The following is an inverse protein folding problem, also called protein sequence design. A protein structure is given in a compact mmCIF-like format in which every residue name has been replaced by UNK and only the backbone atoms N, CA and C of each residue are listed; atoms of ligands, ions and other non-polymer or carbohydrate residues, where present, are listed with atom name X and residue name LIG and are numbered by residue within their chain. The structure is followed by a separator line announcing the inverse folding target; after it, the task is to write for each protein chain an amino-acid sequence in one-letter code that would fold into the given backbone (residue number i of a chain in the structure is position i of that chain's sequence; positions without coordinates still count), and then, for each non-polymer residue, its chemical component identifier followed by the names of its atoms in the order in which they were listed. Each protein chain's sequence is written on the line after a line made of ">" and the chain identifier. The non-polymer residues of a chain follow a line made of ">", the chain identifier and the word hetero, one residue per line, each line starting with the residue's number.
data_IF_039562155463
#
_entry.id   IF_039562155463
#
_cell.length_a   1.000
_cell.length_b   1.000
_cell.length_c   1.000
_cell.angle_alpha   90.00
_cell.angle_beta   90.00
_cell.angle_gamma   90.00
#
_symmetry.space_group_name_H-M   'P 1'
#
loop_
_entity.id
_entity.type
_entity.pdbx_description
1 polymer ?
#
# COMPACT_ATOMS: atom_id res chain seq x y z
N UNK A 1 35.36 52.82 -0.71
CA UNK A 1 36.12 53.45 0.49
C UNK A 1 35.71 52.53 1.50
N UNK A 2 36.14 52.12 2.56
CA UNK A 2 35.75 51.34 4.36
C UNK A 2 35.03 52.40 4.82
N UNK A 3 33.97 51.43 5.79
CA UNK A 3 33.79 50.10 6.69
C UNK A 3 32.80 50.20 7.72
N UNK A 4 32.41 49.33 8.00
CA UNK A 4 31.85 49.16 9.54
C UNK A 4 30.91 48.06 9.72
N UNK A 5 31.17 47.27 10.18
CA UNK A 5 30.99 46.49 11.24
C UNK A 5 29.99 46.77 12.41
N UNK A 6 28.59 46.19 13.18
CA UNK A 6 28.98 45.94 14.51
C UNK A 6 28.12 44.75 14.74
N UNK A 7 28.97 44.03 16.04
CA UNK A 7 28.50 42.43 16.17
C UNK A 7 27.99 43.16 17.67
N UNK A 8 27.02 42.37 18.48
CA UNK A 8 26.67 41.85 19.79
C UNK A 8 26.40 40.18 19.72
N UNK A 9 27.48 40.01 20.00
CA UNK A 9 27.55 39.25 22.10
C UNK A 9 26.80 38.53 21.76
N UNK A 10 26.60 37.38 22.42
CA UNK A 10 26.42 35.93 23.17
C UNK A 10 25.81 36.78 24.46
N UNK A 11 24.85 36.18 25.36
CA UNK A 11 24.58 35.97 26.32
C UNK A 11 23.66 34.63 26.66
N UNK A 12 24.70 33.90 27.18
CA UNK A 12 24.06 32.51 27.46
C UNK A 12 23.43 32.55 28.72
N UNK A 13 22.03 31.56 28.96
CA UNK A 13 21.17 31.43 30.22
C UNK A 13 20.75 29.59 29.93
N UNK A 14 21.93 28.95 30.75
CA UNK A 14 21.24 27.65 31.06
C UNK A 14 20.53 27.81 31.70
N UNK A 15 19.54 27.08 32.04
CA UNK A 15 18.72 26.17 32.75
C UNK A 15 17.21 25.70 31.70
N UNK A 16 17.45 23.76 31.84
CA UNK A 16 16.02 23.01 31.08
C UNK A 16 16.34 22.12 31.16
N UNK A 17 15.97 21.00 32.46
CA UNK A 17 16.16 19.23 31.63
C UNK A 17 16.81 18.54 31.34
N UNK A 18 16.99 17.50 32.50
CA UNK A 18 17.15 15.96 32.62
C UNK A 18 16.54 15.90 31.19
N UNK A 19 17.24 15.73 29.82
CA UNK A 19 16.82 14.74 28.72
C UNK A 19 16.58 13.64 29.35
N UNK A 20 15.78 13.01 29.92
CA UNK A 20 15.18 11.20 29.40
C UNK A 20 15.23 11.20 28.27
N UNK A 21 16.39 10.33 28.01
CA UNK A 21 16.55 9.56 26.55
C UNK A 21 15.28 8.38 26.70
N UNK A 22 14.05 8.83 26.33
CA UNK A 22 13.27 8.01 25.97
C UNK A 22 13.49 7.42 24.82
N UNK A 23 14.11 6.05 24.76
CA UNK A 23 14.35 5.69 23.77
C UNK A 23 13.23 5.14 22.80
N UNK A 24 13.18 6.14 21.56
CA UNK A 24 12.19 6.25 20.58
C UNK A 24 11.83 4.91 20.63
N UNK A 25 10.34 4.57 20.47
CA UNK A 25 9.88 3.37 19.84
C UNK A 25 10.30 2.66 19.00
N UNK A 26 10.82 1.26 19.01
CA UNK A 26 11.13 0.34 18.05
C UNK A 26 10.10 1.01 16.88
N UNK A 27 9.22 1.22 16.76
CA UNK A 27 8.33 2.27 15.86
C UNK A 27 8.34 3.14 14.96
N UNK A 28 9.53 3.89 15.28
CA UNK A 28 9.72 5.44 15.27
C UNK A 28 11.46 5.19 14.70
N UNK A 29 11.80 4.81 13.54
CA UNK A 29 13.05 4.90 13.10
C UNK A 29 12.81 4.87 11.45
N UNK A 30 14.16 5.65 11.00
CA UNK A 30 14.30 6.09 9.58
C UNK A 30 15.59 5.30 9.48
N UNK A 31 15.66 4.56 8.08
CA UNK A 31 16.94 3.89 7.73
C UNK A 31 16.82 4.32 5.93
N UNK A 32 18.22 4.73 5.53
CA UNK A 32 18.54 4.57 4.14
C UNK A 32 19.85 3.73 3.98
N UNK A 33 19.89 2.79 2.63
CA UNK A 33 20.93 2.41 1.88
C UNK A 33 20.65 3.01 0.36
N UNK A 34 21.74 3.40 0.01
CA UNK A 34 22.32 3.34 -1.76
C UNK A 34 22.99 2.44 -2.39
N UNK A 35 23.11 2.05 -3.02
CA UNK A 35 24.36 0.57 -3.65
C UNK A 35 24.36 1.63 -4.89
N UNK A 36 25.71 1.13 -5.38
CA UNK A 36 26.29 1.67 -7.04
C UNK A 36 26.95 0.34 -7.20
N UNK A 37 26.59 0.18 -8.74
CA UNK A 37 27.48 -0.84 -9.54
C UNK A 37 27.65 -0.17 -10.59
N UNK A 38 29.14 -0.38 -11.10
CA UNK A 38 30.26 -0.39 -12.37
C UNK A 38 29.88 -1.62 -12.92
N UNK A 39 29.69 -1.71 -14.37
CA UNK A 39 30.16 -2.63 -15.41
C UNK A 39 30.84 -2.41 -16.01
N UNK A 40 31.71 -3.30 -17.36
CA UNK A 40 32.19 -3.06 -17.92
C UNK A 40 31.59 -1.92 -19.49
N UNK A 41 31.86 -1.76 -20.39
CA UNK A 41 31.72 -0.77 -21.41
C UNK A 41 30.75 0.36 -20.91
N UNK A 42 30.95 1.30 -19.79
CA UNK A 42 30.13 1.88 -19.56
C UNK A 42 28.64 1.81 -18.57
N UNK A 43 28.08 0.38 -18.55
CA UNK A 43 27.22 -0.08 -17.83
C UNK A 43 27.57 0.29 -16.49
N UNK A 44 26.26 0.79 -15.57
CA UNK A 44 26.45 0.99 -14.03
C UNK A 44 24.67 1.03 -13.77
N UNK A 45 24.54 1.02 -12.58
CA UNK A 45 23.24 1.41 -11.89
C UNK A 45 23.72 2.29 -10.46
N UNK A 46 22.30 3.10 -10.44
CA UNK A 46 22.21 3.71 -8.54
C UNK A 46 21.42 3.19 -8.27
N UNK A 47 20.68 2.23 -7.24
CA UNK A 47 19.72 2.25 -6.46
C UNK A 47 19.43 2.67 -5.15
N UNK A 48 18.59 3.24 -4.53
CA UNK A 48 18.17 3.95 -3.27
C UNK A 48 17.16 3.69 -2.79
N UNK A 49 17.16 3.46 -1.42
CA UNK A 49 15.73 3.36 -0.26
C UNK A 49 15.61 3.64 0.72
N UNK A 50 15.08 4.81 1.23
CA UNK A 50 14.56 5.41 2.46
C UNK A 50 13.57 5.11 3.23
N UNK A 51 13.78 4.67 4.32
CA UNK A 51 12.20 4.05 4.89
C UNK A 51 12.37 5.44 6.40
N UNK A 52 11.23 6.05 6.16
CA UNK A 52 10.73 6.57 7.32
C UNK A 52 9.55 6.29 8.09
N UNK A 53 9.51 5.73 9.12
CA UNK A 53 8.73 5.03 10.03
C UNK A 53 8.11 5.97 11.66
N UNK A 54 7.08 6.47 11.46
CA UNK A 54 6.46 6.66 12.73
C UNK A 54 5.20 6.18 13.47
N UNK A 55 4.86 6.26 14.82
CA UNK A 55 3.53 5.44 15.15
C UNK A 55 2.52 5.84 14.00
N UNK A 56 1.84 4.39 13.65
CA UNK A 56 0.98 4.60 12.67
C UNK A 56 0.85 4.98 11.62
N UNK A 57 1.90 5.49 11.08
CA UNK A 57 2.48 5.20 9.82
C UNK A 57 4.04 4.46 8.88
N UNK A 58 4.22 4.57 8.07
CA UNK A 58 5.59 4.68 7.19
C UNK A 58 5.60 5.19 5.68
N UNK A 59 6.55 5.58 5.38
CA UNK A 59 6.62 6.23 4.44
C UNK A 59 8.15 5.38 3.45
N UNK A 60 7.95 5.01 2.74
CA UNK A 60 9.17 4.50 1.83
C UNK A 60 9.98 4.86 0.88
N UNK A 61 10.30 5.70 0.19
CA UNK A 61 11.10 6.09 -0.84
C UNK A 61 12.19 5.08 -1.07
N UNK A 62 12.02 4.83 -2.77
CA UNK A 62 12.72 3.74 -3.50
C UNK A 62 13.51 4.28 -5.30
N UNK A 63 14.27 4.08 -5.40
CA UNK A 63 14.88 4.23 -7.00
C UNK A 63 15.62 3.68 -7.66
N UNK A 64 15.71 3.28 -8.96
CA UNK A 64 16.93 2.83 -9.63
C UNK A 64 17.37 3.39 -10.78
N UNK A 65 18.65 4.07 -11.09
CA UNK A 65 18.66 4.78 -12.27
C UNK A 65 20.04 3.73 -12.81
N UNK A 66 19.92 3.40 -14.38
CA UNK A 66 20.88 3.23 -14.77
C UNK A 66 21.84 4.19 -15.73
N UNK A 67 23.08 4.09 -16.28
CA UNK A 67 23.58 5.15 -16.83
C UNK A 67 23.54 5.35 -17.96
N UNK A 68 22.62 4.26 -18.49
CA UNK A 68 22.03 4.28 -20.38
C UNK A 68 20.16 5.34 -19.78
N UNK A 69 20.38 5.94 -18.74
CA UNK A 69 19.09 6.78 -18.67
C UNK A 69 17.96 6.36 -17.89
N UNK A 70 17.82 4.54 -18.29
CA UNK A 70 16.76 4.08 -17.72
C UNK A 70 16.61 3.89 -16.28
N UNK A 71 15.38 4.40 -15.28
CA UNK A 71 15.36 4.57 -13.93
C UNK A 71 13.38 4.60 -13.53
N UNK A 72 13.32 4.57 -12.46
CA UNK A 72 11.97 4.67 -11.74
C UNK A 72 12.31 5.55 -9.90
N UNK A 73 11.38 6.43 -10.09
CA UNK A 73 11.74 6.79 -8.23
C UNK A 73 10.19 6.06 -7.65
N UNK A 74 10.01 5.81 -6.68
CA UNK A 74 8.50 5.25 -6.14
C UNK A 74 8.61 5.87 -4.57
N UNK A 75 7.54 6.31 -4.54
CA UNK A 75 6.89 6.87 -2.79
C UNK A 75 6.32 5.66 -2.58
N UNK A 76 6.13 5.29 -1.48
CA UNK A 76 5.01 4.08 -1.17
C UNK A 76 4.63 4.40 0.65
N UNK A 77 3.40 5.03 0.71
CA UNK A 77 2.77 5.47 1.99
C UNK A 77 2.10 4.71 2.70
N UNK A 78 2.21 4.15 4.43
CA UNK A 78 1.11 3.32 4.42
C UNK A 78 0.80 3.83 5.46
N UNK A 79 -0.88 4.13 5.96
CA UNK A 79 -1.07 4.38 7.92
C UNK A 79 -2.16 3.34 8.23
N UNK A 80 -1.67 3.23 9.32
CA UNK A 80 -3.01 2.58 10.09
C UNK A 80 -3.70 2.75 11.58
N UNK A 81 -4.21 2.66 11.77
CA UNK A 81 -5.32 3.10 12.82
C UNK A 81 -6.22 3.05 12.72
N UNK A 82 -7.37 3.04 14.58
CA UNK A 82 -8.66 3.00 14.01
C UNK A 82 -9.30 1.93 13.91
N UNK A 83 -8.87 0.64 13.48
CA UNK A 83 -9.21 -0.73 12.65
C UNK A 83 -8.87 -0.62 11.03
N UNK A 84 -8.44 0.58 10.64
CA UNK A 84 -7.85 1.03 8.90
C UNK A 84 -6.47 0.72 8.68
N UNK A 85 -6.31 0.49 7.51
CA UNK A 85 -5.18 0.25 7.20
C UNK A 85 -5.30 1.39 5.30
N UNK A 86 -4.46 2.47 5.19
CA UNK A 86 -4.04 2.80 3.74
C UNK A 86 -2.89 2.32 3.05
N UNK A 87 -2.99 2.42 2.08
CA UNK A 87 -1.93 2.45 0.87
C UNK A 87 -1.54 2.83 -0.10
N UNK A 88 -0.49 4.00 -0.39
CA UNK A 88 -0.58 4.62 -1.46
C UNK A 88 0.88 4.44 -2.18
N UNK A 89 1.03 4.20 -3.46
CA UNK A 89 2.37 3.79 -3.98
C UNK A 89 2.01 4.83 -5.41
N UNK A 90 3.11 5.85 -5.51
CA UNK A 90 3.78 6.64 -6.72
C UNK A 90 4.74 6.28 -7.25
N UNK A 91 4.64 5.82 -7.80
CA UNK A 91 6.08 5.45 -9.60
C UNK A 91 5.80 6.62 -10.27
N UNK A 92 7.02 7.05 -10.54
CA UNK A 92 7.73 7.83 -12.26
C UNK A 92 8.69 6.64 -12.93
N UNK A 93 8.70 6.73 -13.48
CA UNK A 93 9.87 6.57 -14.63
C UNK A 93 10.58 7.62 -15.47
N UNK A 94 11.71 7.15 -15.76
CA UNK A 94 12.79 8.03 -16.33
C UNK A 94 12.39 8.75 -17.50
N UNK A 95 11.41 7.97 -18.06
CA UNK A 95 10.43 8.71 -19.35
C UNK A 95 9.51 9.73 -19.28
N UNK A 96 9.10 9.80 -17.32
CA UNK A 96 8.15 10.50 -17.60
C UNK A 96 6.41 10.04 -17.04
N UNK A 97 6.35 8.44 -17.69
CA UNK A 97 5.63 8.29 -17.20
C UNK A 97 5.15 7.45 -16.22
N UNK A 98 4.14 7.75 -15.06
CA UNK A 98 3.75 7.10 -14.03
C UNK A 98 3.17 6.48 -13.78
N UNK A 99 2.71 5.82 -12.55
CA UNK A 99 1.87 4.35 -12.16
C UNK A 99 1.51 4.67 -10.35
N UNK A 100 0.34 5.00 -10.38
CA UNK A 100 -0.28 4.89 -9.15
C UNK A 100 -0.61 3.75 -8.61
N UNK A 101 -0.82 3.32 -7.19
CA UNK A 101 -1.85 2.34 -6.77
C UNK A 101 -2.04 2.40 -5.03
N UNK A 102 -3.56 2.69 -4.74
CA UNK A 102 -4.66 2.95 -3.62
C UNK A 102 -5.39 1.59 -2.93
N UNK A 103 -5.18 1.61 -2.05
CA UNK A 103 -5.54 0.90 -1.48
C UNK A 103 -5.90 0.84 0.36
N UNK A 104 -7.25 0.65 0.67
CA UNK A 104 -7.91 0.33 2.37
C UNK A 104 -8.21 -0.91 2.51
N UNK A 105 -8.18 -1.34 3.88
CA UNK A 105 -8.60 -2.15 4.27
C UNK A 105 -9.18 -1.65 5.66
N UNK A 106 -10.39 -1.74 5.91
CA UNK A 106 -11.01 -1.52 7.25
C UNK A 106 -12.02 -2.74 7.64
N UNK A 107 -11.54 -2.56 9.09
CA UNK A 107 -12.54 -3.63 9.82
C UNK A 107 -14.41 -2.95 10.34
N UNK A 108 -15.01 -3.48 9.79
CA UNK A 108 -16.65 -2.50 10.11
C UNK A 108 -17.04 -2.71 11.77
N UNK A 109 -17.82 -2.35 12.25
CA UNK A 109 -18.74 -2.28 13.77
C UNK A 109 -19.31 -3.68 13.52
N UNK A 110 -19.72 -4.32 12.19
CA UNK A 110 -20.64 -5.48 11.73
C UNK A 110 -19.26 -6.88 12.25
N UNK A 111 -18.17 -6.65 12.46
CA UNK A 111 -17.03 -7.51 11.76
C UNK A 111 -16.32 -8.10 10.45
N UNK A 112 -17.22 -7.62 10.08
CA UNK A 112 -16.73 -7.83 8.67
C UNK A 112 -15.47 -6.81 8.20
N UNK A 113 -15.03 -7.30 7.00
CA UNK A 113 -13.54 -6.73 6.29
C UNK A 113 -13.60 -6.30 5.29
N UNK A 114 -13.43 -4.71 4.96
CA UNK A 114 -13.66 -3.67 3.24
C UNK A 114 -12.35 -4.31 3.01
N UNK A 115 -12.33 -4.63 2.07
CA UNK A 115 -11.46 -3.77 1.20
C UNK A 115 -11.18 -3.27 -0.22
N UNK A 116 -10.57 -1.85 -0.62
CA UNK A 116 -10.39 -1.44 -1.73
C UNK A 116 -8.96 -0.92 -2.24
N UNK A 117 -8.82 -1.10 -3.55
CA UNK A 117 -8.12 -1.20 -4.35
C UNK A 117 -8.31 -0.75 -5.66
N UNK A 118 -7.16 0.89 -5.71
CA UNK A 118 -7.18 1.47 -7.23
C UNK A 118 -6.08 1.46 -7.97
N UNK A 119 -5.70 1.16 -9.25
CA UNK A 119 -4.58 1.02 -9.56
C UNK A 119 -4.56 1.77 -10.93
N UNK A 120 -3.16 2.91 -11.35
CA UNK A 120 -3.32 3.62 -12.96
C UNK A 120 -1.98 3.05 -12.93
N UNK A 121 -2.44 2.81 -14.72
CA UNK A 121 -0.61 1.82 -15.07
C UNK A 121 -0.17 2.73 -15.43
N UNK A 122 1.32 2.54 -16.20
CA UNK A 122 2.22 3.56 -16.93
C UNK A 122 1.23 3.94 -18.73
N UNK A 123 0.21 3.22 -18.89
CA UNK A 123 -0.44 3.66 -20.01
C UNK A 123 -1.70 3.85 -19.74
N UNK A 124 -1.61 4.92 -18.29
CA UNK A 124 -2.78 5.70 -17.95
C UNK A 124 -4.24 4.86 -18.05
N UNK A 125 -4.34 3.78 -18.30
CA UNK A 125 -5.38 2.94 -17.76
C UNK A 125 -5.46 2.31 -15.96
N UNK A 126 -6.59 2.27 -16.13
CA UNK A 126 -7.03 2.42 -14.31
C UNK A 126 -7.70 1.15 -14.19
N UNK A 127 -7.95 0.83 -13.09
CA UNK A 127 -8.52 -0.45 -12.42
C UNK A 127 -8.93 -0.30 -11.02
N UNK A 128 -10.42 -0.47 -10.68
CA UNK A 128 -10.81 -0.57 -9.52
C UNK A 128 -11.25 -1.35 -8.82
N UNK A 129 -11.76 -1.75 -7.44
CA UNK A 129 -12.15 -2.98 -6.79
C UNK A 129 -12.36 -3.10 -5.43
N UNK A 130 -13.48 -3.62 -4.67
CA UNK A 130 -13.60 -3.89 -3.65
C UNK A 130 -13.76 -5.45 -3.25
N UNK A 131 -13.85 -5.67 -1.79
CA UNK A 131 -14.30 -6.66 -1.62
C UNK A 131 -14.70 -6.90 -0.21
N UNK A 132 -15.96 -7.21 0.75
CA UNK A 132 -16.02 -7.06 2.03
C UNK A 132 -16.25 -8.65 1.79
N UNK A 133 -15.95 -9.18 3.29
CA UNK A 133 -15.48 -10.62 3.85
C UNK A 133 -16.22 -10.69 5.12
N UNK A 134 -17.10 -11.60 5.44
CA UNK A 134 -17.99 -11.50 6.89
C UNK A 134 -17.98 -12.55 6.96
N UNK A 135 -17.34 -12.98 7.82
CA UNK A 135 -16.76 -14.33 8.73
C UNK A 135 -17.96 -14.63 10.05
N UNK A 136 -18.25 -16.14 9.87
CA UNK A 136 -19.15 -16.30 11.35
C UNK A 136 -18.98 -17.76 11.89
N UNK A 137 -19.09 -18.38 12.70
CA UNK A 137 -18.25 -19.71 13.26
C UNK A 137 -18.76 -20.99 12.09
N UNK A 138 -19.68 -20.93 11.72
CA UNK A 138 -20.19 -21.85 10.21
C UNK A 138 -19.54 -21.34 9.06
N UNK A 139 -19.04 -20.44 8.78
CA UNK A 139 -18.73 -20.03 7.39
C UNK A 139 -18.38 -18.73 7.04
N UNK A 140 -18.72 -17.97 6.18
CA UNK A 140 -18.17 -16.96 5.31
C UNK A 140 -18.71 -16.46 4.38
N UNK A 141 -19.04 -15.01 4.12
CA UNK A 141 -19.85 -14.48 3.04
C UNK A 141 -18.96 -13.51 2.02
N UNK A 142 -18.31 -13.47 0.64
CA UNK A 142 -17.85 -12.48 0.60
C UNK A 142 -18.79 -12.28 -0.34
N UNK A 143 -18.63 -10.93 -0.52
CA UNK A 143 -19.04 -9.80 -2.04
C UNK A 143 -17.78 -9.25 -2.56
N UNK A 144 -17.45 -8.85 -3.61
CA UNK A 144 -16.67 -8.51 -4.54
C UNK A 144 -16.88 -7.90 -5.51
N UNK A 145 -16.21 -6.54 -6.02
CA UNK A 145 -16.60 -6.31 -7.41
C UNK A 145 -14.98 -5.30 -8.09
N UNK A 146 -14.75 -5.32 -9.28
CA UNK A 146 -14.70 -4.78 -9.93
C UNK A 146 -14.69 -4.03 -11.55
N UNK A 147 -13.79 -2.47 -11.87
CA UNK A 147 -14.00 -2.19 -13.09
C UNK A 147 -12.83 -1.73 -13.33
N UNK A 148 -12.73 -1.25 -14.80
CA UNK A 148 -11.58 -0.90 -15.36
C UNK A 148 -12.24 0.53 -16.34
N UNK A 149 -11.21 0.98 -16.35
CA UNK A 149 -11.17 2.29 -17.29
C UNK A 149 -11.89 1.87 -18.82
N UNK A 150 -11.96 0.63 -19.29
CA UNK A 150 -12.14 0.43 -20.92
C UNK A 150 -13.92 -0.19 -20.63
N UNK A 151 -14.05 0.10 -19.13
CA UNK A 151 -15.66 -0.01 -19.60
C UNK A 151 -15.78 -1.38 -19.00
N UNK A 152 -14.98 -2.17 -18.98
CA UNK A 152 -15.02 -3.70 -18.06
C UNK A 152 -15.25 -3.49 -16.62
N UNK A 153 -16.35 -4.71 -16.07
CA UNK A 153 -16.46 -4.40 -14.57
C UNK A 153 -17.42 -5.96 -14.32
N UNK A 154 -17.29 -6.24 -13.22
CA UNK A 154 -17.73 -7.61 -12.70
C UNK A 154 -18.41 -7.21 -11.35
N UNK A 155 -19.10 -8.46 -10.83
CA UNK A 155 -19.18 -8.45 -9.40
C UNK A 155 -19.68 -9.65 -8.84
N UNK A 156 -18.94 -10.29 -8.09
CA UNK A 156 -19.50 -12.00 -7.51
C UNK A 156 -19.11 -11.62 -6.44
N UNK A 157 -20.37 -12.65 -5.69
CA UNK A 157 -20.24 -12.99 -4.44
C UNK A 157 -20.09 -14.73 -4.11
N UNK A 158 -19.34 -15.27 -3.17
CA UNK A 158 -19.20 -16.62 -2.59
C UNK A 158 -19.65 -16.40 -1.13
N UNK A 159 -20.54 -17.17 -1.19
CA UNK A 159 -20.98 -17.99 0.20
C UNK A 159 -20.50 -19.39 0.45
N UNK A 160 -19.72 -19.70 1.73
CA UNK A 160 -19.18 -21.12 2.53
C UNK A 160 -19.97 -21.23 3.81
N UNK A 161 -20.92 -21.80 3.49
CA UNK A 161 -21.56 -22.74 5.04
C UNK A 161 -21.10 -23.88 5.26
N UNK A 162 -20.85 -24.40 6.73
CA UNK A 162 -20.31 -25.44 7.08
C UNK A 162 -21.42 -25.82 8.13
N UNK A 163 -21.61 -27.28 7.67
CA UNK A 163 -22.88 -27.95 7.99
C UNK A 163 -22.57 -29.33 8.67
N UNK A 164 -21.89 -29.61 10.05
CA UNK A 164 -21.79 -31.33 10.49
C UNK A 164 -20.48 -31.40 9.06
N UNK A 165 -20.73 -32.47 8.68
CA UNK A 165 -19.62 -33.68 8.02
C UNK A 165 -19.80 -32.60 6.24
N UNK A 166 -20.34 -31.33 6.22
CA UNK A 166 -20.06 -30.79 4.64
C UNK A 166 -19.87 -29.34 4.75
N UNK A 167 -19.08 -28.89 3.58
CA UNK A 167 -19.40 -27.65 3.24
C UNK A 167 -19.61 -27.29 1.93
N UNK A 168 -20.65 -26.32 2.06
CA UNK A 168 -21.22 -25.92 0.56
C UNK A 168 -20.66 -24.39 -0.13
N UNK A 169 -20.54 -24.52 -0.64
CA UNK A 169 -19.75 -23.16 -1.78
C UNK A 169 -20.67 -23.02 -2.41
N UNK A 170 -21.64 -22.07 -2.72
CA UNK A 170 -22.12 -20.89 -3.67
C UNK A 170 -21.17 -19.64 -4.21
N UNK A 171 -20.98 -19.78 -5.40
CA UNK A 171 -20.78 -18.79 -6.41
C UNK A 171 -21.40 -18.13 -7.19
N UNK A 172 -21.51 -16.85 -6.82
CA UNK A 172 -22.18 -16.40 -8.09
C UNK A 172 -22.19 -14.66 -8.37
N UNK A 173 -21.63 -14.69 -9.85
CA UNK A 173 -20.83 -13.47 -10.80
C UNK A 173 -21.57 -12.93 -11.83
N UNK A 174 -22.03 -11.38 -11.96
CA UNK A 174 -22.57 -10.92 -13.30
C UNK A 174 -21.16 -10.14 -13.45
N UNK A 175 -21.17 -10.13 -14.97
CA UNK A 175 -20.19 -8.90 -15.54
C UNK A 175 -21.27 -7.22 -16.06
N UNK A 176 -20.73 -6.58 -16.14
CA UNK A 176 -21.30 -5.34 -16.20
C UNK A 176 -22.25 -5.16 -17.66
N UNK A 177 -21.54 -5.87 -18.45
CA UNK A 177 -22.39 -6.19 -19.77
C UNK A 177 -23.51 -7.41 -19.81
N UNK A 178 -23.96 -7.15 -18.31
CA UNK A 178 -25.13 -8.06 -17.59
C UNK A 178 -24.99 -10.07 -18.05
N UNK A 179 -23.75 -10.46 -18.85
CA UNK A 179 -23.91 -11.92 -18.45
C UNK A 179 -22.87 -12.30 -16.77
N UNK A 180 -24.22 -13.70 -17.00
CA UNK A 180 -24.23 -13.91 -15.43
C UNK A 180 -23.73 -15.49 -15.20
N UNK A 181 -23.04 -16.16 -14.27
CA UNK A 181 -22.84 -17.41 -13.96
C UNK A 181 -23.10 -17.66 -11.94
N UNK A 182 -23.61 -18.61 -11.99
CA UNK A 182 -23.85 -19.09 -10.92
C UNK A 182 -23.03 -20.73 -10.85
N UNK A 183 -23.06 -21.33 -9.57
CA UNK A 183 -22.56 -22.47 -9.07
C UNK A 183 -22.39 -22.96 -7.92
N UNK A 184 -23.10 -23.89 -7.15
CA UNK A 184 -23.07 -24.40 -5.95
C UNK A 184 -22.09 -25.85 -6.06
N UNK A 185 -21.55 -25.81 -4.88
CA UNK A 185 -20.72 -27.51 -4.53
C UNK A 185 -20.92 -27.69 -3.47
N UNK A 186 -21.05 -29.30 -2.80
CA UNK A 186 -21.45 -29.35 -1.86
C UNK A 186 -19.94 -30.39 -1.83
N UNK A 187 -19.27 -30.52 -0.39
CA UNK A 187 -18.19 -31.21 0.35
C UNK A 187 -18.27 -31.85 1.28
N UNK A 188 -18.10 -33.32 0.87
CA UNK A 188 -18.23 -33.96 2.21
C UNK A 188 -17.08 -33.63 3.08
N UNK A 189 -17.29 -33.46 4.56
CA UNK A 189 -15.56 -33.26 5.72
C UNK A 189 -15.91 -34.45 6.32
N UNK A 190 -14.49 -35.05 5.85
CA UNK A 190 -14.12 -36.40 6.65
C UNK A 190 -14.34 -36.05 8.04
N UNK A 191 -14.39 -36.87 9.15
CA UNK A 191 -14.03 -37.07 10.44
C UNK A 191 -12.40 -36.95 10.43
#
# INVERSE_FOLDING_TARGET
>A
MFRSAIIPAFAMLATGGAGALVAAPAEAREHGRIVRAQGPYGGGYVAGRHVSRQPGSTQVTRGAATYGGRGYGQTRSTQWGDGAVTNSVDRRYANGTGMSRDSSLVRNGDGSVSVQRDRTGPAGNSQSGWSTIYRTDDGYTRTRSGATSSGRSYSATRDVSVNGDSVTVDRNAATGSGRAVSSTRTYSRRD
#
